data_IF_839247507675
#
_entry.id   IF_839247507675
#
_cell.length_a   1.000
_cell.length_b   1.000
_cell.length_c   1.000
_cell.angle_alpha   90.00
_cell.angle_beta   90.00
_cell.angle_gamma   90.00
#
_symmetry.space_group_name_H-M   'P 1'
#
loop_
_entity.id
_entity.type
_entity.pdbx_description
1 polymer ?
#
# COMPACT_ATOMS: atom_id res chain seq x y z
N UNK A 1 -27.90 45.96 -98.23
CA UNK A 1 -27.81 44.31 -98.50
C UNK A 1 -28.29 44.07 -97.29
N UNK A 2 -29.18 42.93 -96.94
CA UNK A 2 -29.43 42.68 -95.53
C UNK A 2 -29.41 42.81 -94.13
N UNK A 3 -30.75 43.15 -93.82
CA UNK A 3 -31.65 42.61 -92.55
C UNK A 3 -30.22 41.95 -91.34
N UNK A 4 -30.54 41.31 -90.43
CA UNK A 4 -31.92 41.12 -89.33
C UNK A 4 -31.26 40.86 -87.83
N UNK A 5 -31.75 41.49 -86.64
CA UNK A 5 -31.89 41.28 -85.21
C UNK A 5 -31.24 40.40 -84.42
N UNK A 6 -31.45 41.68 -83.57
CA UNK A 6 -31.65 41.22 -81.77
C UNK A 6 -31.50 39.75 -81.17
N UNK A 7 -30.74 39.73 -79.83
CA UNK A 7 -31.18 39.83 -78.45
C UNK A 7 -30.49 39.96 -77.54
N UNK A 8 -30.72 40.70 -76.19
CA UNK A 8 -29.71 40.54 -74.72
C UNK A 8 -30.36 39.29 -74.62
N UNK A 9 -30.19 38.64 -73.39
CA UNK A 9 -30.22 39.16 -71.82
C UNK A 9 -29.30 38.79 -71.17
N UNK A 10 -28.87 38.54 -69.42
CA UNK A 10 -28.18 39.31 -68.86
C UNK A 10 -27.23 38.20 -67.79
N UNK A 11 -26.33 39.01 -67.28
CA UNK A 11 -25.47 38.24 -66.57
C UNK A 11 -25.35 38.88 -64.70
N UNK A 12 -26.33 39.07 -63.83
CA UNK A 12 -26.48 39.62 -62.70
C UNK A 12 -25.01 38.27 -61.57
N UNK A 13 -24.16 38.44 -61.05
CA UNK A 13 -23.86 38.32 -59.95
C UNK A 13 -24.39 38.41 -58.67
N UNK A 14 -25.16 37.63 -58.41
CA UNK A 14 -25.91 37.54 -56.92
C UNK A 14 -24.57 37.01 -56.02
N UNK A 15 -24.14 37.78 -55.01
CA UNK A 15 -23.62 37.67 -53.69
C UNK A 15 -24.49 37.07 -52.93
N UNK A 16 -24.36 35.82 -52.82
CA UNK A 16 -25.20 34.88 -51.56
C UNK A 16 -24.24 34.80 -50.44
N UNK A 17 -24.48 35.26 -49.85
CA UNK A 17 -23.09 34.49 -48.10
C UNK A 17 -24.45 33.61 -47.72
N UNK A 18 -23.90 32.32 -47.65
CA UNK A 18 -24.47 31.18 -47.21
C UNK A 18 -23.58 31.91 -45.62
N UNK A 19 -24.17 31.66 -44.44
CA UNK A 19 -23.83 31.49 -43.40
C UNK A 19 -23.97 29.94 -43.02
N UNK A 20 -22.75 29.36 -42.83
CA UNK A 20 -22.95 27.58 -42.05
C UNK A 20 -23.02 27.66 -40.75
N UNK A 21 -23.99 27.78 -40.30
CA UNK A 21 -24.03 28.04 -38.56
C UNK A 21 -22.93 26.35 -38.38
N UNK A 22 -21.69 26.08 -38.20
CA UNK A 22 -21.02 25.14 -37.77
C UNK A 22 -21.34 25.33 -36.37
N UNK A 23 -22.19 23.55 -35.81
CA UNK A 23 -23.19 23.42 -34.90
C UNK A 23 -21.12 22.32 -34.18
N UNK A 24 -20.46 23.17 -33.78
CA UNK A 24 -19.14 22.34 -32.98
C UNK A 24 -20.12 22.14 -31.91
N UNK A 25 -20.52 20.73 -32.11
CA UNK A 25 -20.26 19.61 -31.11
C UNK A 25 -19.50 20.13 -29.82
N UNK A 26 -19.65 20.26 -28.68
CA UNK A 26 -18.42 20.30 -27.66
C UNK A 26 -18.66 18.82 -27.48
N UNK A 27 -17.77 18.25 -27.91
CA UNK A 27 -16.87 16.69 -27.38
C UNK A 27 -16.72 17.27 -26.16
N UNK A 28 -17.68 17.10 -25.18
CA UNK A 28 -17.00 16.74 -23.77
C UNK A 28 -15.61 15.92 -23.77
N UNK A 29 -14.61 17.10 -23.41
CA UNK A 29 -13.47 16.31 -23.08
C UNK A 29 -13.76 15.56 -22.11
N UNK A 30 -13.95 13.96 -22.22
CA UNK A 30 -13.76 12.62 -21.19
C UNK A 30 -12.28 12.83 -20.76
N UNK A 31 -12.00 13.78 -20.03
CA UNK A 31 -10.82 13.59 -19.27
C UNK A 31 -11.13 12.77 -18.30
N UNK A 32 -10.13 12.33 -17.71
CA UNK A 32 -9.97 10.64 -16.97
C UNK A 32 -11.02 11.11 -15.46
N UNK A 33 -11.61 10.30 -15.48
CA UNK A 33 -13.29 10.36 -14.65
C UNK A 33 -12.63 10.61 -12.94
N UNK A 34 -13.00 12.29 -12.64
CA UNK A 34 -12.51 12.44 -11.86
C UNK A 34 -12.74 11.71 -10.34
N UNK A 35 -12.01 11.00 -9.67
CA UNK A 35 -12.05 10.35 -8.21
C UNK A 35 -12.91 11.17 -7.49
N UNK A 36 -13.39 10.22 -6.57
CA UNK A 36 -14.14 10.85 -5.43
C UNK A 36 -12.97 10.78 -4.17
N UNK A 37 -12.86 11.68 -3.20
CA UNK A 37 -11.92 11.17 -2.09
C UNK A 37 -12.73 10.40 -0.91
N UNK A 38 -12.50 9.76 -0.40
CA UNK A 38 -13.01 8.42 0.69
C UNK A 38 -12.32 8.96 2.18
N UNK A 39 -12.85 9.73 3.20
CA UNK A 39 -11.76 9.64 4.17
C UNK A 39 -12.53 9.07 5.14
N UNK A 40 -11.72 8.14 5.87
CA UNK A 40 -12.20 7.57 7.03
C UNK A 40 -10.93 8.15 7.97
N UNK A 41 -11.88 8.87 9.54
CA UNK A 41 -11.47 8.96 10.46
C UNK A 41 -11.71 8.60 11.80
N UNK A 42 -11.26 8.36 12.88
CA UNK A 42 -11.54 8.02 14.27
C UNK A 42 -12.15 9.25 14.79
N UNK A 43 -13.42 9.22 15.61
CA UNK A 43 -14.50 9.99 16.01
C UNK A 43 -13.49 10.44 17.36
N UNK A 44 -13.54 11.40 17.26
CA UNK A 44 -12.87 11.88 18.73
C UNK A 44 -11.39 12.99 18.01
N UNK A 45 -10.53 11.74 17.81
CA UNK A 45 -9.34 12.08 17.45
C UNK A 45 -8.79 12.52 16.27
N UNK A 46 -9.59 12.69 15.81
CA UNK A 46 -9.85 13.18 14.09
C UNK A 46 -8.35 12.10 13.30
N UNK A 47 -8.09 11.33 13.80
CA UNK A 47 -6.72 10.42 13.02
C UNK A 47 -7.17 9.41 11.72
N UNK A 48 -6.86 9.80 10.81
CA UNK A 48 -6.94 8.97 9.59
C UNK A 48 -6.87 7.22 10.07
N UNK A 49 -7.86 6.32 9.90
CA UNK A 49 -7.65 4.90 10.13
C UNK A 49 -7.16 4.21 9.48
N UNK A 50 -5.98 3.34 8.66
CA UNK A 50 -5.63 2.21 7.79
C UNK A 50 -6.50 1.33 8.11
N UNK A 51 -6.80 0.16 6.85
CA UNK A 51 -6.96 -1.10 6.90
C UNK A 51 -8.63 -1.00 7.66
N UNK A 52 -9.02 -0.09 7.31
CA UNK A 52 -10.72 -0.07 6.92
C UNK A 52 -10.93 -0.27 5.95
N UNK A 53 -11.95 -1.56 5.78
CA UNK A 53 -12.71 -1.57 4.17
C UNK A 53 -13.94 -1.31 4.12
N UNK A 54 -14.07 -0.75 3.25
CA UNK A 54 -15.42 -0.37 2.99
C UNK A 54 -15.91 -1.28 1.81
N UNK A 55 -17.00 -2.11 1.89
CA UNK A 55 -17.36 -3.28 0.85
C UNK A 55 -18.76 -3.25 0.59
N UNK A 56 -18.79 -3.03 -0.35
CA UNK A 56 -20.06 -3.06 -1.39
C UNK A 56 -20.78 -3.90 -1.22
N UNK A 57 -22.22 -3.87 -1.42
CA UNK A 57 -23.75 -4.82 -1.35
C UNK A 57 -23.22 -5.98 -2.43
N UNK A 58 -22.08 -5.81 -3.49
CA UNK A 58 -21.85 -6.89 -4.83
C UNK A 58 -20.57 -7.26 -4.63
N UNK A 59 -19.93 -7.17 -3.46
CA UNK A 59 -18.39 -7.44 -2.68
C UNK A 59 -17.36 -6.80 -3.42
N UNK A 60 -17.50 -5.56 -3.57
CA UNK A 60 -16.06 -4.85 -4.08
C UNK A 60 -15.45 -4.34 -2.95
N UNK A 61 -14.13 -4.50 -2.51
CA UNK A 61 -13.67 -4.14 -1.37
C UNK A 61 -12.67 -2.92 -1.41
N UNK A 62 -12.65 -2.06 -0.61
CA UNK A 62 -12.33 -0.88 -0.95
C UNK A 62 -11.54 -0.46 0.29
N UNK A 63 -10.41 -0.49 0.51
CA UNK A 63 -9.49 -0.79 2.08
C UNK A 63 -8.42 0.64 1.34
N UNK A 64 -8.93 1.55 2.38
CA UNK A 64 -7.85 2.85 3.21
C UNK A 64 -6.53 2.42 3.40
N UNK A 65 -5.47 3.33 2.79
CA UNK A 65 -3.97 3.21 3.03
C UNK A 65 -3.78 4.10 4.52
N UNK A 66 -2.54 4.44 5.18
CA UNK A 66 -2.12 4.67 6.15
C UNK A 66 -2.61 6.34 6.61
N UNK A 67 -3.10 7.12 5.41
CA UNK A 67 -3.58 7.86 4.94
C UNK A 67 -5.39 8.28 5.70
N UNK A 68 -5.62 6.89 5.81
CA UNK A 68 -7.00 6.96 5.72
C UNK A 68 -8.10 7.03 5.03
N UNK A 69 -7.24 7.12 3.59
CA UNK A 69 -7.92 7.58 2.44
C UNK A 69 -8.31 6.39 1.13
N UNK A 70 -9.48 6.50 0.49
CA UNK A 70 -9.83 5.71 -0.78
C UNK A 70 -9.97 6.94 -1.99
N UNK A 71 -9.15 6.49 -2.91
CA UNK A 71 -9.48 6.94 -4.28
C UNK A 71 -10.90 6.13 -5.46
N UNK A 72 -12.05 6.75 -4.83
CA UNK A 72 -12.93 5.68 -5.15
C UNK A 72 -13.28 6.44 -6.65
N UNK A 73 -13.07 4.98 -7.76
CA UNK A 73 -12.80 5.50 -9.09
C UNK A 73 -14.19 4.37 -9.77
N UNK A 74 -15.31 3.43 -9.14
CA UNK A 74 -15.95 2.85 -9.40
C UNK A 74 -17.23 3.57 -10.29
N UNK A 75 -16.82 3.40 -11.67
CA UNK A 75 -18.11 3.83 -12.83
C UNK A 75 -19.37 3.48 -12.46
N UNK A 76 -19.68 1.88 -11.97
CA UNK A 76 -21.13 1.49 -12.14
C UNK A 76 -22.03 3.06 -10.76
N UNK A 77 -20.77 3.07 -9.83
CA UNK A 77 -21.64 4.02 -8.88
C UNK A 77 -21.23 4.78 -8.64
N UNK A 78 -20.67 5.64 -9.55
CA UNK A 78 -20.40 7.07 -9.09
C UNK A 78 -21.67 8.09 -9.55
N UNK A 79 -22.27 9.16 -8.46
CA UNK A 79 -23.59 9.37 -9.00
C UNK A 79 -24.01 8.80 -7.76
N UNK A 80 -24.18 7.50 -7.52
CA UNK A 80 -25.06 6.60 -7.01
C UNK A 80 -25.27 6.92 -4.92
N UNK A 81 -26.44 6.28 -4.84
CA UNK A 81 -26.61 6.25 -3.61
C UNK A 81 -25.84 4.74 -3.13
N UNK A 82 -25.38 4.31 -2.47
CA UNK A 82 -24.36 3.24 -2.08
C UNK A 82 -24.04 2.50 -1.07
N UNK A 83 -24.24 1.63 -0.14
CA UNK A 83 -24.14 1.00 1.05
C UNK A 83 -22.74 0.34 0.65
N UNK A 84 -21.90 0.80 1.73
CA UNK A 84 -20.60 0.50 2.46
C UNK A 84 -20.51 -0.30 3.53
N UNK A 85 -20.90 -1.86 3.69
CA UNK A 85 -20.37 -2.20 4.95
C UNK A 85 -19.03 -1.81 5.79
N UNK A 86 -18.83 -1.72 7.03
CA UNK A 86 -17.70 -0.63 7.44
C UNK A 86 -16.94 -2.16 8.18
N UNK A 87 -15.71 -2.30 7.81
CA UNK A 87 -15.05 -3.42 8.37
C UNK A 87 -13.84 -2.99 8.83
N UNK A 88 -13.31 -3.08 9.69
CA UNK A 88 -12.01 -2.54 10.54
C UNK A 88 -11.82 -3.41 11.80
N UNK A 89 -10.11 -3.92 11.55
CA UNK A 89 -10.18 -4.15 13.23
C UNK A 89 -10.31 -3.49 14.15
N UNK A 90 -11.15 -3.59 15.29
CA UNK A 90 -11.29 -3.05 16.60
C UNK A 90 -11.75 -1.14 16.28
N UNK A 91 -12.22 -0.84 14.77
CA UNK A 91 -13.06 -0.17 14.44
C UNK A 91 -14.03 -0.40 13.71
N UNK A 92 -15.21 0.66 14.25
CA UNK A 92 -16.61 0.29 13.63
C UNK A 92 -17.77 1.89 13.19
N UNK A 93 -18.92 1.13 13.25
CA UNK A 93 -20.12 2.28 13.02
C UNK A 93 -21.16 1.29 14.03
N UNK A 94 -22.33 2.60 14.10
CA UNK A 94 -23.30 2.00 15.12
C UNK A 94 -23.72 1.12 14.29
N UNK A 95 -24.34 0.18 14.58
CA UNK A 95 -25.34 -0.94 13.71
C UNK A 95 -26.67 -0.11 13.11
N UNK A 96 -27.10 -0.08 12.35
CA UNK A 96 -28.98 0.14 11.98
C UNK A 96 -30.00 -0.58 12.66
N UNK A 97 -31.13 0.14 12.08
CA UNK A 97 -31.91 -1.02 12.39
C UNK A 97 -32.60 -1.72 12.37
N UNK A 98 -31.34 -2.95 11.77
CA UNK A 98 -31.54 -4.18 10.81
C UNK A 98 -30.39 -5.41 11.35
N UNK A 99 -29.27 -4.45 12.21
CA UNK A 99 -28.11 -4.65 12.71
C UNK A 99 -26.95 -4.85 12.08
N UNK A 100 -27.00 -3.70 10.75
CA UNK A 100 -25.83 -4.02 9.14
C UNK A 100 -25.24 -2.52 10.15
N UNK A 101 -23.76 -3.06 9.74
CA UNK A 101 -22.19 -1.62 10.42
C UNK A 101 -22.20 -1.08 9.24
N UNK A 102 -22.54 -0.64 8.33
CA UNK A 102 -21.99 0.82 7.41
C UNK A 102 -22.87 2.07 7.40
N UNK A 103 -22.22 2.66 6.25
CA UNK A 103 -22.53 3.45 5.94
C UNK A 103 -23.07 4.09 4.56
N UNK A 104 -23.99 4.54 3.96
CA UNK A 104 -24.87 5.11 2.84
C UNK A 104 -24.22 5.96 2.51
N UNK A 105 -23.15 5.95 1.25
CA UNK A 105 -22.34 7.53 0.80
C UNK A 105 -23.00 7.59 -0.98
N UNK A 106 -22.65 8.79 -1.06
CA UNK A 106 -23.47 8.76 -2.75
C UNK A 106 -22.04 9.59 -3.14
N UNK A 107 -20.64 9.00 -3.82
CA UNK A 107 -19.77 9.25 -4.39
C UNK A 107 -19.79 10.45 -5.63
N UNK A 108 -19.44 10.92 -4.97
CA UNK A 108 -19.42 12.32 -6.77
C UNK A 108 -18.24 12.67 -7.09
N UNK A 109 -17.72 12.80 -8.75
CA UNK A 109 -16.44 12.79 -9.22
C UNK A 109 -16.07 14.27 -8.70
N UNK A 110 -14.76 14.35 -7.77
CA UNK A 110 -13.68 15.64 -7.37
C UNK A 110 -14.45 16.09 -5.97
N UNK A 111 -15.31 15.04 -5.35
CA UNK A 111 -16.11 15.30 -4.24
C UNK A 111 -14.99 14.84 -3.11
N UNK A 112 -15.13 15.29 -1.98
CA UNK A 112 -14.87 14.60 -0.59
C UNK A 112 -15.92 13.95 0.19
N UNK A 113 -15.90 12.50 0.83
CA UNK A 113 -16.70 12.07 1.67
C UNK A 113 -16.34 11.64 2.77
N UNK A 114 -16.65 11.84 4.07
CA UNK A 114 -15.91 11.80 5.10
C UNK A 114 -16.86 10.49 5.80
N UNK A 115 -16.21 9.20 6.43
CA UNK A 115 -16.59 8.40 7.33
C UNK A 115 -15.84 8.15 8.90
N UNK A 116 -16.62 8.56 9.42
CA UNK A 116 -16.09 8.06 11.23
C UNK A 116 -16.09 7.35 11.76
N UNK A 117 -15.70 6.51 12.18
CA UNK A 117 -15.58 5.22 12.68
C UNK A 117 -15.17 5.26 14.35
N UNK A 118 -15.77 4.65 14.77
CA UNK A 118 -15.73 4.76 16.46
C UNK A 118 -14.91 3.48 16.65
N UNK A 119 -13.57 3.59 17.69
CA UNK A 119 -12.85 2.58 18.14
C UNK A 119 -13.11 2.02 19.02
N UNK A 120 -13.35 0.61 18.99
CA UNK A 120 -13.41 -0.64 20.37
C UNK A 120 -12.51 -1.19 20.76
N UNK A 121 -11.20 -0.97 19.84
CA UNK A 121 -10.15 -1.73 20.57
C UNK A 121 -9.65 -0.95 21.42
N UNK A 122 -8.78 -1.23 22.61
CA UNK A 122 -7.96 -0.48 24.02
C UNK A 122 -6.75 0.66 23.06
N UNK A 123 -6.28 -0.03 21.99
CA UNK A 123 -4.79 0.34 21.26
C UNK A 123 -5.43 1.92 20.05
N UNK A 124 -4.87 2.63 19.72
CA UNK A 124 -4.92 3.49 18.28
C UNK A 124 -4.26 3.15 17.74
N UNK A 125 -4.54 3.00 16.19
CA UNK A 125 -3.91 2.69 15.21
C UNK A 125 -2.97 3.73 14.37
N UNK A 126 -1.69 3.68 14.92
CA UNK A 126 -0.62 4.45 13.59
C UNK A 126 -0.30 4.24 12.27
N UNK A 127 -0.85 2.86 11.93
CA UNK A 127 -0.26 3.25 10.48
C UNK A 127 0.40 1.56 10.11
N UNK A 128 0.13 0.92 9.27
CA UNK A 128 1.08 -0.08 8.60
C UNK A 128 2.30 0.43 8.42
N UNK A 129 3.54 -1.00 9.41
CA UNK A 129 4.64 -0.86 8.90
C UNK A 129 5.43 -1.39 7.77
N UNK A 130 4.77 -2.58 7.16
CA UNK A 130 5.08 -3.38 5.91
C UNK A 130 4.32 -3.43 5.12
N UNK A 131 4.20 -3.82 3.97
CA UNK A 131 3.22 -4.30 2.92
C UNK A 131 2.99 -3.47 1.89
N UNK A 132 2.39 -3.70 0.75
CA UNK A 132 2.45 -2.68 -0.51
C UNK A 132 1.04 -1.60 -0.08
N UNK A 133 1.13 -0.35 -1.33
CA UNK A 133 0.12 0.32 -1.31
C UNK A 133 -0.08 1.42 -0.07
N UNK A 134 1.19 1.64 0.61
CA UNK A 134 0.98 2.00 1.87
C UNK A 134 0.31 3.38 1.71
N UNK A 135 0.61 4.19 1.07
CA UNK A 135 0.07 5.70 0.79
C UNK A 135 -0.28 5.32 -1.25
N UNK A 136 -0.84 3.98 -1.62
CA UNK A 136 -1.05 3.95 -3.20
C UNK A 136 -2.90 4.91 -3.35
N UNK A 137 -3.52 4.81 -2.43
CA UNK A 137 -5.09 5.71 -2.39
C UNK A 137 -4.55 7.60 -2.70
N UNK A 138 -4.03 8.19 -1.73
CA UNK A 138 -3.09 9.15 -1.53
C UNK A 138 -2.50 9.46 -2.91
N UNK A 139 -1.87 8.44 -3.52
CA UNK A 139 -1.16 8.77 -4.71
C UNK A 139 -2.11 8.74 -6.06
N UNK A 140 -3.16 8.15 -5.85
CA UNK A 140 -4.11 8.54 -6.98
C UNK A 140 -4.73 9.87 -7.00
N UNK A 141 -4.96 10.37 -5.43
CA UNK A 141 -5.74 11.29 -5.24
C UNK A 141 -4.79 12.51 -5.58
N UNK A 142 -3.14 12.19 -5.56
CA UNK A 142 -2.42 13.27 -6.41
C UNK A 142 -1.07 13.76 -5.20
N UNK A 143 -1.35 13.60 -3.84
CA UNK A 143 -1.19 13.23 -2.67
C UNK A 143 0.23 12.39 -2.28
N UNK A 144 1.44 12.75 -1.76
CA UNK A 144 2.42 11.18 -1.15
C UNK A 144 2.70 10.87 -2.67
N UNK A 145 3.40 12.18 -3.52
CA UNK A 145 4.10 11.31 -5.09
C UNK A 145 5.40 10.81 -4.61
N UNK A 146 5.98 11.19 -4.10
CA UNK A 146 7.36 11.09 -3.71
C UNK A 146 7.55 9.87 -2.73
N UNK A 147 6.63 9.04 -2.25
CA UNK A 147 6.44 7.97 -1.49
C UNK A 147 6.85 6.77 -2.12
N UNK A 148 7.82 5.63 -1.83
CA UNK A 148 8.04 4.94 -1.94
C UNK A 148 8.03 3.42 -1.33
N UNK A 149 6.64 2.29 -1.90
CA UNK A 149 7.24 1.17 -1.32
C UNK A 149 8.30 0.68 -1.12
N UNK A 150 8.51 -0.58 -0.35
CA UNK A 150 9.61 -1.21 -0.49
C UNK A 150 9.56 -2.46 -1.57
N UNK A 151 8.75 -2.73 -2.05
CA UNK A 151 8.17 -3.71 -3.15
C UNK A 151 7.70 -5.13 -2.26
N UNK A 152 7.81 -5.37 -0.59
CA UNK A 152 7.35 -6.04 0.43
C UNK A 152 5.92 -5.80 -0.12
N UNK A 153 5.24 -6.73 -0.10
CA UNK A 153 3.60 -6.80 -0.10
C UNK A 153 3.01 -7.58 1.61
N UNK A 154 3.98 -7.95 2.26
CA UNK A 154 3.66 -8.71 3.41
C UNK A 154 4.61 -8.83 4.36
N UNK A 155 4.84 -9.22 5.41
CA UNK A 155 5.47 -9.77 6.26
C UNK A 155 5.19 -10.34 7.29
N UNK A 156 5.76 -11.65 8.22
CA UNK A 156 5.22 -12.35 9.33
C UNK A 156 6.56 -12.53 10.07
N UNK A 157 5.87 -12.14 11.47
CA UNK A 157 6.26 -12.24 12.57
C UNK A 157 7.40 -11.26 12.98
N UNK A 158 7.42 -10.46 13.87
CA UNK A 158 8.52 -9.28 14.11
C UNK A 158 10.09 -10.26 15.32
N UNK A 159 10.97 -9.77 15.03
CA UNK A 159 12.17 -9.58 15.76
C UNK A 159 12.62 -8.24 15.81
N UNK A 160 12.92 -7.85 16.73
CA UNK A 160 14.06 -6.23 17.30
C UNK A 160 15.05 -6.07 18.06
N UNK A 161 16.19 -5.91 17.83
CA UNK A 161 17.09 -5.45 18.46
C UNK A 161 17.74 -4.34 18.03
N UNK A 162 18.43 -3.57 18.99
CA UNK A 162 19.33 -2.75 19.14
C UNK A 162 20.75 -3.14 18.94
N UNK A 163 21.56 -3.21 17.73
CA UNK A 163 22.66 -3.47 17.05
C UNK A 163 23.67 -2.09 17.36
N UNK A 164 24.71 -1.68 17.04
CA UNK A 164 25.67 -0.93 16.93
C UNK A 164 24.92 0.65 16.54
N UNK A 165 23.72 0.99 17.63
CA UNK A 165 23.47 2.18 17.52
C UNK A 165 21.97 2.15 16.10
N UNK A 166 21.86 0.88 15.61
CA UNK A 166 20.66 0.67 14.95
C UNK A 166 19.48 0.22 15.31
N UNK A 167 18.72 0.40 15.08
CA UNK A 167 17.66 -0.77 14.98
C UNK A 167 17.16 -1.82 14.14
N UNK A 168 17.57 -3.10 14.02
CA UNK A 168 17.71 -4.15 13.23
C UNK A 168 16.25 -4.89 13.01
N UNK A 169 15.73 -4.91 12.13
CA UNK A 169 14.15 -6.00 11.94
C UNK A 169 14.23 -6.94 11.31
N UNK A 170 13.68 -8.12 11.98
CA UNK A 170 13.85 -9.23 11.61
C UNK A 170 12.45 -10.27 10.82
N UNK A 171 12.76 -10.33 10.14
CA UNK A 171 10.52 -10.52 9.29
C UNK A 171 10.95 -12.58 9.53
N UNK A 172 10.00 -13.53 9.35
CA UNK A 172 10.42 -14.64 8.35
C UNK A 172 9.72 -14.76 7.26
N UNK A 173 8.81 -15.20 7.13
CA UNK A 173 8.08 -14.81 5.72
C UNK A 173 7.96 -13.74 5.49
N UNK A 174 8.16 -13.55 4.11
CA UNK A 174 8.22 -12.16 3.31
C UNK A 174 7.48 -12.31 1.47
N UNK A 175 6.20 -12.00 1.69
CA UNK A 175 5.52 -12.02 0.52
C UNK A 175 6.18 -10.80 -0.74
N UNK A 176 6.34 -10.77 -1.94
CA UNK A 176 7.06 -10.24 -2.63
C UNK A 176 5.73 -10.24 -4.37
N UNK A 177 5.32 -9.42 -4.97
CA UNK A 177 4.56 -9.20 -6.27
C UNK A 177 5.29 -10.21 -7.04
N UNK A 178 6.51 -10.46 -7.56
CA UNK A 178 6.22 -11.53 -8.49
C UNK A 178 6.09 -13.03 -8.56
N UNK A 179 5.87 -13.62 -7.52
CA UNK A 179 5.89 -15.58 -7.17
C UNK A 179 5.07 -15.11 -5.99
N UNK A 180 4.22 -16.26 -5.88
CA UNK A 180 3.53 -16.65 -4.41
C UNK A 180 4.48 -17.30 -3.51
N UNK A 181 5.52 -17.74 -3.78
CA UNK A 181 6.95 -18.42 -3.28
C UNK A 181 7.72 -16.94 -2.98
N UNK A 182 7.60 -16.20 -1.97
CA UNK A 182 8.33 -15.03 -1.10
C UNK A 182 9.57 -15.23 -0.67
N UNK A 183 10.24 -14.48 0.17
CA UNK A 183 11.19 -14.66 0.80
C UNK A 183 11.18 -15.43 2.36
N UNK A 184 11.93 -16.67 2.66
CA UNK A 184 11.80 -18.05 3.70
C UNK A 184 12.80 -18.41 4.20
N UNK A 185 13.67 -17.45 4.40
CA UNK A 185 15.23 -17.65 4.94
C UNK A 185 15.13 -16.14 5.79
N UNK A 186 13.88 -15.66 5.75
CA UNK A 186 14.11 -14.14 6.94
C UNK A 186 14.56 -12.93 6.16
N UNK A 187 13.88 -11.69 5.70
CA UNK A 187 14.31 -10.53 5.39
C UNK A 187 14.39 -9.93 6.35
N UNK A 188 15.43 -8.94 6.19
CA UNK A 188 16.03 -7.70 7.28
C UNK A 188 16.10 -6.29 6.84
N UNK A 189 15.62 -5.37 7.93
CA UNK A 189 16.09 -3.97 7.60
C UNK A 189 16.39 -3.56 8.80
N UNK A 190 17.08 -2.11 8.50
CA UNK A 190 17.18 -1.59 9.93
C UNK A 190 16.68 -0.04 9.93
N UNK A 191 16.40 0.95 10.93
CA UNK A 191 16.40 2.06 11.20
C UNK A 191 17.38 2.50 11.78
N UNK A 192 17.11 4.33 12.36
CA UNK A 192 17.77 4.52 13.19
C UNK A 192 16.57 4.04 15.06
N UNK A 193 17.30 4.25 15.93
CA UNK A 193 17.30 3.47 17.13
C UNK A 193 15.62 4.32 16.88
N UNK A 194 15.25 5.34 17.22
CA UNK A 194 13.74 6.31 17.18
C UNK A 194 14.06 6.92 16.18
N UNK A 195 13.14 6.10 15.27
CA UNK A 195 12.48 6.19 13.91
C UNK A 195 11.39 6.96 13.19
N UNK A 196 11.00 7.22 14.61
CA UNK A 196 9.48 8.00 14.64
C UNK A 196 10.02 9.44 15.16
N UNK A 197 9.70 10.48 15.08
CA UNK A 197 9.91 11.86 15.41
C UNK A 197 8.80 11.91 16.63
N UNK A 198 7.21 11.84 16.46
CA UNK A 198 6.29 11.40 16.88
C UNK A 198 5.67 10.48 16.78
N UNK A 199 4.39 9.97 17.49
CA UNK A 199 3.49 8.64 17.57
C UNK A 199 2.11 8.67 16.85
N UNK A 200 2.07 9.76 15.81
CA UNK A 200 0.82 10.14 15.29
C UNK A 200 0.55 10.12 13.83
N UNK A 201 -0.56 9.66 13.61
CA UNK A 201 -1.09 8.84 11.81
C UNK A 201 -1.08 10.72 11.08
N UNK A 202 -0.43 9.75 9.44
CA UNK A 202 -0.30 8.91 9.45
C UNK A 202 1.40 8.59 8.90
N UNK A 203 1.37 7.11 9.34
CA UNK A 203 2.99 6.54 10.03
C UNK A 203 3.59 6.63 8.68
N UNK A 204 4.98 7.56 8.43
CA UNK A 204 5.69 7.33 7.23
C UNK A 204 7.53 6.35 7.37
N UNK A 205 6.84 5.23 8.50
CA UNK A 205 8.29 4.61 8.65
C UNK A 205 9.11 3.93 7.51
N UNK A 206 10.31 4.20 6.90
CA UNK A 206 10.88 4.14 5.99
C UNK A 206 11.79 2.98 6.52
N UNK A 207 11.51 1.80 5.97
CA UNK A 207 12.72 0.84 6.69
C UNK A 207 13.86 -0.14 5.35
N UNK A 208 14.90 0.67 5.73
CA UNK A 208 16.38 0.25 5.25
C UNK A 208 16.43 -1.07 4.70
N UNK A 209 15.77 -1.64 3.95
CA UNK A 209 16.16 -3.57 3.80
C UNK A 209 17.72 -3.68 3.70
N UNK A 210 17.82 -4.73 3.77
CA UNK A 210 18.88 -5.16 2.97
C UNK A 210 18.38 -6.16 1.60
N UNK A 211 19.24 -5.69 0.84
CA UNK A 211 18.90 -6.02 -0.64
C UNK A 211 19.90 -6.48 -1.47
N UNK A 212 19.23 -7.19 -2.65
CA UNK A 212 20.30 -7.85 -3.68
C UNK A 212 21.00 -6.60 -4.49
N UNK A 213 21.83 -6.74 -5.28
CA UNK A 213 22.64 -6.20 -6.64
C UNK A 213 21.38 -5.27 -6.72
N UNK A 214 20.31 -5.45 -7.26
CA UNK A 214 19.24 -4.92 -8.02
C UNK A 214 18.45 -4.15 -7.18
N UNK A 215 18.64 -4.07 -5.94
CA UNK A 215 17.88 -3.53 -5.14
C UNK A 215 16.59 -3.79 -4.56
N UNK A 216 16.45 -5.43 -4.58
CA UNK A 216 15.21 -6.04 -4.31
C UNK A 216 15.35 -6.57 -2.73
N UNK A 217 14.72 -6.44 -1.45
CA UNK A 217 14.87 -7.22 -0.33
C UNK A 217 15.13 -8.23 -0.64
N UNK A 218 15.99 -9.08 0.01
CA UNK A 218 16.42 -10.16 -0.08
C UNK A 218 16.98 -11.36 1.27
N UNK A 219 16.75 -12.24 1.17
CA UNK A 219 16.93 -13.45 2.63
C UNK A 219 18.36 -13.07 3.19
N UNK A 220 18.47 -13.05 4.38
CA UNK A 220 19.59 -12.80 4.99
C UNK A 220 19.69 -13.96 6.42
N UNK A 221 19.29 -15.19 6.39
CA UNK A 221 19.36 -16.21 6.75
C UNK A 221 19.47 -17.57 6.07
N UNK A 222 20.00 -17.82 4.93
CA UNK A 222 20.21 -18.35 4.09
C UNK A 222 21.17 -19.68 4.92
N UNK A 223 21.12 -20.65 5.57
CA UNK A 223 22.01 -21.48 6.58
C UNK A 223 21.50 -23.05 5.13
N UNK A 224 22.99 -23.58 5.61
CA UNK A 224 23.08 -24.62 4.84
C UNK A 224 21.70 -25.99 5.07
N UNK A 225 21.68 -26.70 4.25
CA UNK A 225 20.82 -27.55 4.25
C UNK A 225 18.96 -27.06 3.53
N UNK A 226 17.62 -28.29 3.44
CA UNK A 226 16.87 -27.95 2.59
C UNK A 226 15.23 -27.02 3.48
N UNK A 227 14.79 -26.49 2.40
CA UNK A 227 13.65 -25.67 2.55
C UNK A 227 14.36 -24.12 3.51
N UNK A 228 13.49 -23.58 3.57
CA UNK A 228 13.26 -22.39 4.62
C UNK A 228 14.17 -22.76 5.92
N UNK A 229 14.24 -20.84 6.51
CA UNK A 229 15.27 -20.66 7.92
C UNK A 229 14.36 -19.75 8.36
N UNK A 230 14.23 -20.11 9.80
CA UNK A 230 13.68 -19.13 10.57
C UNK A 230 14.52 -19.03 11.51
N UNK A 231 14.18 -17.32 11.45
CA UNK A 231 15.21 -16.97 13.24
C UNK A 231 14.28 -16.56 13.77
N UNK A 232 14.86 -16.76 15.51
CA UNK A 232 14.50 -16.19 16.61
C UNK A 232 15.41 -15.67 17.62
N UNK A 233 14.67 -15.32 19.19
CA UNK A 233 15.73 -15.20 20.09
C UNK A 233 16.89 -13.48 19.42
N UNK A 234 16.63 -12.80 18.52
CA UNK A 234 17.27 -11.93 18.36
C UNK A 234 17.63 -11.11 19.22
N UNK A 235 19.12 -10.99 19.69
CA UNK A 235 20.19 -10.25 20.62
C UNK A 235 21.03 -9.58 19.98
N UNK A 236 21.49 -8.75 20.93
CA UNK A 236 23.03 -8.20 20.39
C UNK A 236 23.50 -7.69 21.83
N UNK A 237 24.99 -8.84 21.82
CA UNK A 237 25.77 -9.20 23.29
C UNK A 237 27.21 -8.98 23.09
N UNK A 238 27.61 -7.91 24.17
CA UNK A 238 29.44 -8.03 23.78
C UNK A 238 30.12 -9.46 24.40
N UNK A 239 30.95 -9.73 23.42
CA UNK A 239 31.67 -10.66 23.70
C UNK A 239 33.08 -10.29 24.71
N UNK A 240 34.00 -11.71 25.48
CA UNK A 240 34.58 -11.15 26.42
C UNK A 240 35.52 -9.84 26.04
N UNK A 241 35.79 -9.56 25.19
CA UNK A 241 36.43 -8.43 24.65
C UNK A 241 35.66 -7.31 24.62
N UNK A 242 34.23 -7.11 24.79
CA UNK A 242 33.59 -6.20 24.94
C UNK A 242 32.90 -5.83 23.40
N UNK A 243 33.19 -6.71 22.46
CA UNK A 243 32.85 -6.53 21.22
C UNK A 243 31.52 -7.11 20.88
N UNK A 244 30.69 -6.09 20.45
CA UNK A 244 28.90 -6.32 20.22
C UNK A 244 28.96 -7.23 18.91
N UNK A 245 27.89 -8.28 18.80
CA UNK A 245 27.86 -9.30 18.27
C UNK A 245 26.30 -9.29 18.29
N UNK A 246 25.36 -9.84 16.59
CA UNK A 246 24.57 -9.81 16.44
C UNK A 246 24.41 -11.52 16.25
N UNK A 247 23.35 -11.77 17.34
CA UNK A 247 23.29 -12.87 17.38
C UNK A 247 21.60 -13.79 17.40
N UNK A 248 21.10 -15.50 17.28
CA UNK A 248 20.01 -14.92 17.25
C UNK A 248 20.04 -17.17 17.17
N UNK A 249 19.17 -17.64 17.40
CA UNK A 249 18.62 -19.04 17.17
C UNK A 249 17.86 -19.44 15.53
N UNK A 250 18.45 -20.91 15.08
CA UNK A 250 17.72 -20.33 13.83
C UNK A 250 17.08 -21.90 13.77
N UNK A 251 16.27 -22.32 13.17
CA UNK A 251 15.41 -23.28 12.39
C UNK A 251 15.61 -23.82 11.18
N UNK A 252 15.73 -25.03 10.41
CA UNK A 252 15.44 -25.60 9.18
C UNK A 252 13.99 -26.09 9.41
N UNK A 253 13.33 -25.92 8.27
CA UNK A 253 11.95 -26.63 8.29
C UNK A 253 12.14 -27.10 6.53
N UNK A 254 11.22 -28.56 6.86
CA UNK A 254 10.66 -29.42 5.45
C UNK A 254 9.62 -29.21 5.70
N UNK A 255 8.88 -30.00 4.60
CA UNK A 255 7.62 -30.28 4.21
C UNK A 255 7.16 -31.12 5.27
N UNK A 256 5.66 -30.94 5.86
CA UNK A 256 5.10 -29.94 5.67
C UNK A 256 5.28 -28.95 7.26
N UNK A 257 5.84 -28.34 7.58
CA UNK A 257 6.46 -27.21 8.90
C UNK A 257 7.54 -28.45 9.57
N UNK A 258 8.12 -29.47 9.71
CA UNK A 258 8.78 -30.48 10.69
C UNK A 258 9.91 -29.78 10.59
N UNK A 259 10.83 -28.95 11.81
CA UNK A 259 11.61 -28.55 12.21
C UNK A 259 12.80 -29.56 12.13
N UNK A 260 13.68 -29.29 11.43
CA UNK A 260 14.50 -30.87 11.64
C UNK A 260 15.85 -30.18 12.09
N UNK A 261 16.40 -29.27 12.22
CA UNK A 261 17.80 -28.81 12.69
C UNK A 261 17.79 -27.14 13.45
N UNK A 262 18.42 -27.31 15.03
CA UNK A 262 18.29 -26.33 15.50
C UNK A 262 19.66 -25.75 15.73
N UNK A 263 19.61 -24.39 15.62
CA UNK A 263 21.07 -23.91 15.89
C UNK A 263 21.13 -22.54 16.21
N UNK A 264 22.22 -22.00 16.42
CA UNK A 264 22.51 -20.61 16.86
C UNK A 264 23.68 -19.72 15.44
N UNK A 265 22.91 -18.85 15.01
CA UNK A 265 23.54 -18.09 13.77
C UNK A 265 24.16 -16.63 14.40
N UNK A 266 25.05 -16.33 13.46
CA UNK A 266 25.57 -14.85 14.07
C UNK A 266 25.73 -13.94 12.60
N UNK A 267 25.12 -12.83 12.58
CA UNK A 267 25.23 -11.41 11.84
C UNK A 267 26.69 -11.43 11.81
N UNK A 268 27.29 -11.30 10.13
CA UNK A 268 28.71 -11.09 9.15
C UNK A 268 28.28 -9.61 8.89
N UNK A 269 28.63 -8.63 9.45
CA UNK A 269 28.67 -7.10 9.37
C UNK A 269 29.21 -7.14 7.60
N UNK A 270 30.55 -7.55 7.27
CA UNK A 270 31.14 -7.98 5.65
C UNK A 270 29.95 -8.56 4.70
N UNK A 271 29.64 -9.32 5.22
CA UNK A 271 28.35 -9.77 4.26
C UNK A 271 26.90 -9.33 4.15
N UNK A 272 26.63 -8.89 5.27
CA UNK A 272 25.65 -8.79 6.14
C UNK A 272 23.72 -9.79 5.65
N UNK A 273 24.58 -10.84 5.85
CA UNK A 273 23.90 -11.99 6.32
C UNK A 273 24.43 -12.80 8.11
N UNK A 274 23.32 -13.86 8.36
CA UNK A 274 23.50 -14.69 9.44
C UNK A 274 24.28 -15.21 8.65
N UNK A 275 25.37 -15.78 9.44
CA UNK A 275 26.24 -17.33 9.35
C UNK A 275 25.66 -18.28 10.42
N UNK A 276 26.03 -19.51 9.75
CA UNK A 276 25.96 -20.58 11.02
C UNK A 276 26.80 -20.72 12.75
N UNK A 277 26.57 -20.30 13.15
CA UNK A 277 27.64 -20.40 14.39
C UNK A 277 27.59 -21.68 14.77
N UNK A 278 26.87 -22.62 15.27
CA UNK A 278 26.53 -23.99 15.97
C UNK A 278 25.28 -24.68 15.91
N UNK A 279 25.63 -25.84 15.61
CA UNK A 279 24.04 -26.68 15.25
C UNK A 279 23.69 -27.06 16.99
N UNK A 280 22.67 -26.91 17.30
CA UNK A 280 22.51 -27.69 18.85
C UNK A 280 21.32 -29.06 18.98
N UNK A 281 20.61 -29.24 17.95
CA UNK A 281 19.98 -30.43 17.72
C UNK A 281 19.51 -30.64 16.04
N UNK A 282 19.44 -31.80 15.63
CA UNK A 282 19.23 -33.03 14.72
C UNK A 282 18.53 -34.07 14.83
#
# INVERSE_FOLDING_TARGET
MNMTFRFKPPLAFLILALASASWLAAAGTTGPASLCRIEVVEKGSGWPVPLVELRTTHNVRLVTDNAGLIAFDLPELMGRATWFDVIGHGYEVPKDGFGMRGVRLKPEPGKTQRVEVTRTIIAKRLGRLTGGGLFAESQKLGQEREWRDSGVLGCDSVQNVVHLGRLFWLWGDTTMAHYPLGIFDGTSATTAVRPLAKFEPPVRLKLDYFTNDKGVPRGIARMPGEGPTWVTGYVSLPDKRGKFHLVGSYLKVKPPMEGYEWGLCVWNDATSNFDRLRVLWT
#
